data_IF_798828789042
#
_entry.id   IF_798828789042
#
_cell.length_a   1.000
_cell.length_b   1.000
_cell.length_c   1.000
_cell.angle_alpha   90.00
_cell.angle_beta   90.00
_cell.angle_gamma   90.00
#
_symmetry.space_group_name_H-M   'P 1'
#
loop_
_entity.id
_entity.type
_entity.pdbx_description
1 polymer ?
#
# COMPACT_ATOMS: atom_id res chain seq x y z
N UNK A 1 6.55 -0.57 26.29
CA UNK A 1 5.39 -1.24 26.45
C UNK A 1 5.65 -2.63 26.09
N UNK A 2 5.14 -3.00 25.05
CA UNK A 2 5.39 -4.59 24.41
C UNK A 2 6.28 -5.29 24.20
N UNK A 3 7.67 -4.79 23.85
CA UNK A 3 9.15 -5.22 23.98
C UNK A 3 8.77 -5.55 25.41
N UNK A 4 8.94 -4.43 26.45
CA UNK A 4 8.78 -5.07 27.85
C UNK A 4 8.07 -6.15 28.56
N UNK A 5 7.17 -5.99 27.49
CA UNK A 5 5.87 -7.19 28.41
C UNK A 5 6.34 -8.67 27.83
N UNK A 6 6.86 -8.32 26.52
CA UNK A 6 7.51 -9.78 25.46
C UNK A 6 8.96 -10.09 26.73
N UNK A 7 9.85 -9.32 26.84
CA UNK A 7 10.87 -9.58 28.00
C UNK A 7 10.76 -10.37 29.37
N UNK A 8 9.47 -9.95 29.91
CA UNK A 8 8.65 -10.50 31.47
C UNK A 8 8.73 -11.72 30.72
N UNK A 9 7.95 -12.40 29.83
CA UNK A 9 7.29 -13.94 29.62
C UNK A 9 8.75 -14.95 30.07
N UNK A 10 8.21 -15.42 30.89
CA UNK A 10 8.84 -16.51 31.42
C UNK A 10 8.60 -17.45 30.58
N UNK A 11 10.35 -18.64 30.59
CA UNK A 11 10.96 -19.20 29.59
C UNK A 11 10.58 -20.60 29.97
N UNK A 12 10.39 -21.85 28.94
CA UNK A 12 9.91 -23.30 29.51
C UNK A 12 9.04 -23.29 30.19
N UNK A 13 9.02 -24.85 30.62
CA UNK A 13 7.86 -24.65 31.81
C UNK A 13 7.71 -23.44 32.74
N UNK A 14 6.31 -23.41 32.95
CA UNK A 14 6.02 -22.10 33.82
C UNK A 14 4.52 -22.56 34.74
N UNK A 15 4.94 -22.76 36.36
CA UNK A 15 4.38 -22.60 37.09
C UNK A 15 2.85 -21.88 36.97
N UNK A 16 3.01 -20.23 36.42
CA UNK A 16 1.92 -19.52 36.17
C UNK A 16 1.23 -18.88 34.77
N UNK A 17 0.99 -20.12 34.01
CA UNK A 17 0.46 -19.36 32.53
C UNK A 17 -0.24 -19.04 31.98
N UNK A 18 -1.30 -17.97 33.20
CA UNK A 18 -1.69 -16.91 33.15
C UNK A 18 -1.05 -15.68 32.91
N UNK A 19 0.66 -15.59 33.42
CA UNK A 19 1.11 -14.21 32.99
C UNK A 19 1.18 -14.17 31.53
N UNK A 20 1.08 -15.02 30.77
CA UNK A 20 1.07 -14.60 29.06
C UNK A 20 -0.45 -13.74 28.83
N UNK A 21 -1.58 -13.74 29.92
CA UNK A 21 -3.17 -13.10 29.96
C UNK A 21 -2.44 -11.54 30.29
N UNK A 22 -2.19 -11.96 31.38
CA UNK A 22 -1.25 -10.81 31.93
C UNK A 22 -0.43 -9.08 31.67
N UNK A 23 0.73 -10.37 30.81
CA UNK A 23 1.60 -9.26 29.97
C UNK A 23 0.73 -8.32 28.78
N UNK A 24 0.23 -9.11 27.96
CA UNK A 24 -0.43 -9.11 26.78
C UNK A 24 -1.75 -8.61 26.65
N UNK A 25 -2.41 -8.72 27.03
CA UNK A 25 -3.91 -8.71 27.33
C UNK A 25 -4.68 -7.15 26.71
N UNK A 26 -3.84 -6.35 27.35
CA UNK A 26 -3.89 -4.73 27.54
C UNK A 26 -2.99 -4.21 25.97
N UNK A 27 -2.51 -4.67 25.49
CA UNK A 27 -1.59 -4.64 24.33
C UNK A 27 -2.29 -5.20 23.30
N UNK A 28 -2.88 -6.46 23.14
CA UNK A 28 -3.86 -7.12 22.09
C UNK A 28 -5.01 -6.79 22.67
N UNK A 29 -5.59 -5.75 22.22
CA UNK A 29 -6.90 -5.10 22.21
C UNK A 29 -7.09 -4.19 21.03
N UNK A 30 -8.26 -4.45 20.38
CA UNK A 30 -8.77 -3.19 18.98
C UNK A 30 -8.54 -1.60 19.65
N UNK A 31 -9.20 -0.76 18.53
CA UNK A 31 -9.30 0.52 19.07
C UNK A 31 -10.05 1.15 20.33
N UNK A 32 -11.04 0.24 20.75
CA UNK A 32 -11.82 0.37 21.42
C UNK A 32 -11.63 -0.58 23.08
N UNK A 33 -10.76 -0.88 23.13
CA UNK A 33 -9.90 -1.77 24.21
C UNK A 33 -10.55 -3.21 24.49
N UNK A 34 -11.09 -3.69 23.18
CA UNK A 34 -11.93 -4.89 23.10
C UNK A 34 -10.99 -5.87 22.96
N UNK A 35 -10.50 -6.61 23.53
CA UNK A 35 -9.73 -8.26 23.67
C UNK A 35 -9.66 -9.13 22.41
N UNK A 36 -11.56 -9.35 22.39
CA UNK A 36 -11.96 -10.22 22.05
C UNK A 36 -12.03 -10.23 20.20
N UNK A 37 -11.64 -8.71 19.78
CA UNK A 37 -11.59 -7.97 18.41
C UNK A 37 -10.57 -7.59 18.18
N UNK A 38 -9.12 -8.01 18.90
CA UNK A 38 -8.11 -8.14 18.56
C UNK A 38 -7.48 -9.12 17.51
N UNK A 39 -6.80 -8.20 16.66
CA UNK A 39 -5.89 -8.94 15.13
C UNK A 39 -5.58 -11.04 15.73
N UNK A 40 -4.74 -10.56 16.95
CA UNK A 40 -4.18 -11.95 17.73
C UNK A 40 -4.55 -11.87 18.98
N UNK A 41 -5.36 -12.72 19.31
CA UNK A 41 -6.25 -12.75 20.37
C UNK A 41 -6.23 -13.76 21.38
N UNK A 42 -5.48 -13.70 22.58
CA UNK A 42 -5.32 -14.29 23.38
C UNK A 42 -6.38 -14.59 24.64
N UNK A 43 -7.46 -14.34 24.34
CA UNK A 43 -8.53 -14.58 25.61
C UNK A 43 -8.69 -15.40 26.06
N UNK A 44 -8.62 -17.23 25.33
CA UNK A 44 -8.54 -17.99 25.25
C UNK A 44 -7.56 -19.13 25.79
N UNK A 45 -6.24 -18.43 25.28
CA UNK A 45 -5.00 -19.26 25.68
C UNK A 45 -4.78 -19.66 27.00
N UNK A 46 -4.92 -18.42 27.67
CA UNK A 46 -4.42 -18.75 29.49
C UNK A 46 -5.25 -18.02 30.63
N UNK A 47 -6.31 -17.12 30.03
CA UNK A 47 -7.03 -15.78 30.71
C UNK A 47 -7.29 -16.52 32.21
N UNK A 48 -6.91 -16.15 33.47
CA UNK A 48 -7.41 -16.57 34.54
C UNK A 48 -9.06 -16.35 35.06
N UNK A 49 -9.69 -15.78 34.57
CA UNK A 49 -10.98 -15.40 34.94
C UNK A 49 -11.91 -16.23 34.66
N UNK A 50 -12.37 -17.32 33.86
CA UNK A 50 -13.08 -18.03 33.73
C UNK A 50 -12.64 -19.44 33.41
N UNK A 51 -13.16 -20.88 33.18
CA UNK A 51 -12.56 -21.73 32.70
C UNK A 51 -12.63 -21.99 31.44
N UNK A 52 -13.23 -21.76 30.97
CA UNK A 52 -13.43 -21.19 29.37
C UNK A 52 -12.16 -19.97 28.43
N UNK A 53 -11.65 -19.31 29.56
CA UNK A 53 -10.68 -18.78 29.62
C UNK A 53 -9.33 -19.80 29.13
N UNK A 54 -8.99 -20.78 29.63
CA UNK A 54 -8.18 -21.54 29.42
C UNK A 54 -7.99 -22.66 29.04
N UNK A 55 -8.47 -22.38 27.46
CA UNK A 55 -8.22 -23.64 26.50
C UNK A 55 -7.24 -23.77 25.96
N UNK A 56 -5.98 -22.77 25.92
CA UNK A 56 -4.87 -23.19 25.26
C UNK A 56 -5.11 -22.83 23.80
N UNK A 57 -6.05 -21.95 23.25
CA UNK A 57 -6.56 -21.42 22.43
C UNK A 57 -5.90 -19.87 21.99
N UNK A 58 -5.04 -20.10 20.62
CA UNK A 58 -4.69 -18.47 20.03
C UNK A 58 -5.43 -18.09 18.72
N UNK A 59 -6.00 -16.71 18.65
CA UNK A 59 -7.34 -16.58 17.67
C UNK A 59 -6.70 -16.24 16.62
N UNK A 60 -6.46 -15.87 15.44
CA UNK A 60 -5.61 -14.93 14.59
C UNK A 60 -6.84 -14.59 13.76
N UNK A 61 -7.63 -13.49 13.57
CA UNK A 61 -8.67 -12.36 12.93
C UNK A 61 -8.06 -12.01 12.61
N UNK A 62 -7.07 -11.03 12.12
CA UNK A 62 -7.05 -10.52 10.66
C UNK A 62 -6.78 -10.97 9.38
N UNK A 63 -7.66 -12.26 9.22
CA UNK A 63 -7.36 -13.09 7.85
C UNK A 63 -8.34 -12.74 6.76
N UNK A 64 -8.26 -11.96 5.85
CA UNK A 64 -9.12 -11.91 4.87
C UNK A 64 -9.72 -13.25 4.06
N UNK A 65 -10.69 -13.60 3.84
CA UNK A 65 -11.29 -14.98 2.95
C UNK A 65 -10.63 -15.22 1.64
N UNK A 66 -9.61 -16.08 1.29
CA UNK A 66 -9.65 -16.26 -0.20
C UNK A 66 -10.64 -16.45 -1.08
N UNK A 67 -10.31 -16.22 -2.22
CA UNK A 67 -11.31 -16.37 -3.05
C UNK A 67 -11.97 -17.61 -3.47
N UNK A 68 -10.77 -18.49 -3.11
CA UNK A 68 -10.45 -19.43 -3.64
C UNK A 68 -9.96 -21.25 -2.66
N UNK A 69 -10.10 -22.28 -2.73
CA UNK A 69 -9.87 -23.04 -1.69
C UNK A 69 -8.38 -22.90 -1.97
N UNK A 70 -7.26 -23.45 -2.70
CA UNK A 70 -6.59 -23.71 -2.66
C UNK A 70 -5.12 -22.43 -2.18
N UNK A 71 -5.78 -21.26 -2.46
CA UNK A 71 -5.41 -20.33 -1.65
C UNK A 71 -5.66 -20.39 -0.01
N UNK A 72 -6.72 -20.67 0.40
CA UNK A 72 -7.13 -20.96 1.61
C UNK A 72 -6.01 -21.88 2.40
N UNK A 73 -5.72 -22.93 1.65
CA UNK A 73 -4.78 -24.01 2.18
C UNK A 73 -3.05 -23.58 2.21
N UNK A 74 -2.73 -22.49 1.36
CA UNK A 74 -1.41 -22.15 0.96
C UNK A 74 -1.36 -21.00 1.95
N UNK A 75 -2.63 -20.04 2.31
CA UNK A 75 -2.37 -19.47 3.64
C UNK A 75 -2.34 -19.96 5.32
N UNK A 76 -3.00 -21.30 5.46
CA UNK A 76 -3.48 -21.96 6.27
C UNK A 76 -1.56 -22.94 6.62
N UNK A 77 -1.25 -23.60 5.37
CA UNK A 77 0.54 -23.87 5.41
C UNK A 77 1.70 -22.90 5.67
N UNK A 78 1.04 -21.48 5.31
CA UNK A 78 2.32 -21.02 6.04
C UNK A 78 2.24 -20.38 7.11
N UNK A 79 1.16 -20.38 7.88
CA UNK A 79 0.53 -20.13 8.91
C UNK A 79 1.39 -21.21 10.24
N UNK A 80 0.45 -22.80 9.59
CA UNK A 80 1.31 -23.98 10.41
C UNK A 80 2.73 -23.96 10.17
N UNK A 81 3.45 -23.62 8.73
CA UNK A 81 5.09 -23.55 8.98
C UNK A 81 5.55 -22.94 9.93
N UNK A 82 4.96 -20.86 10.17
CA UNK A 82 5.62 -20.32 11.09
C UNK A 82 5.50 -20.97 12.27
N UNK A 83 4.31 -21.30 13.05
CA UNK A 83 4.28 -21.80 14.16
C UNK A 83 5.00 -23.35 14.09
N UNK A 84 5.41 -23.88 13.40
CA UNK A 84 5.99 -25.04 13.57
C UNK A 84 7.93 -24.23 13.48
N UNK A 85 8.18 -23.73 12.94
CA UNK A 85 9.51 -23.09 12.80
C UNK A 85 9.25 -22.26 14.29
N UNK A 86 8.22 -21.17 14.71
CA UNK A 86 8.87 -21.34 16.22
C UNK A 86 8.77 -21.70 17.35
N UNK A 87 7.83 -22.89 17.08
CA UNK A 87 8.20 -24.04 18.04
C UNK A 87 9.39 -24.55 18.42
N UNK A 88 10.07 -24.98 16.83
CA UNK A 88 11.29 -25.53 16.95
C UNK A 88 12.76 -24.68 17.43
N UNK A 89 12.13 -23.12 16.97
CA UNK A 89 13.56 -22.46 17.09
C UNK A 89 12.77 -21.10 17.60
N UNK A 90 12.45 -20.75 18.96
CA UNK A 90 11.61 -19.20 19.27
C UNK A 90 12.43 -18.19 18.57
N UNK A 91 11.74 -17.08 17.89
CA UNK A 91 11.97 -15.96 17.16
C UNK A 91 12.49 -14.92 18.22
N UNK A 92 13.44 -14.47 18.70
CA UNK A 92 13.72 -13.82 19.66
C UNK A 92 14.94 -12.36 19.45
N UNK A 93 13.94 -12.24 18.55
CA UNK A 93 14.91 -10.78 17.69
C UNK A 93 14.06 -9.51 18.44
N UNK A 94 15.01 -8.36 18.08
CA UNK A 94 14.60 -7.37 18.92
C UNK A 94 13.38 -6.49 17.77
N UNK A 95 12.22 -6.29 17.77
CA UNK A 95 11.11 -5.39 17.41
C UNK A 95 11.85 -3.92 16.46
N UNK A 96 11.76 -4.26 15.66
CA UNK A 96 11.98 -3.06 14.33
C UNK A 96 10.39 -1.96 14.70
N UNK A 97 10.90 -0.36 15.10
CA UNK A 97 10.50 0.86 15.20
C UNK A 97 9.71 1.12 13.50
N UNK A 98 9.24 0.93 13.14
CA UNK A 98 8.88 0.73 11.40
C UNK A 98 8.38 2.43 11.42
N UNK A 99 7.81 2.83 12.27
CA UNK A 99 6.90 3.92 12.48
C UNK A 99 6.02 4.41 11.01
N UNK A 100 6.07 5.43 10.27
CA UNK A 100 5.54 6.27 9.05
C UNK A 100 5.46 5.02 7.71
N UNK A 101 6.75 4.23 8.02
CA UNK A 101 6.80 3.23 6.89
C UNK A 101 6.01 2.59 6.62
N UNK A 102 5.33 1.47 8.29
CA UNK A 102 4.65 0.86 7.84
C UNK A 102 3.32 1.52 6.84
N UNK A 103 2.71 2.70 6.95
CA UNK A 103 1.94 3.42 5.99
C UNK A 103 2.15 3.84 4.86
N UNK A 104 3.47 3.84 4.20
CA UNK A 104 4.27 4.70 3.33
C UNK A 104 4.76 3.50 2.26
N UNK A 105 5.81 2.60 3.01
CA UNK A 105 6.76 1.41 2.29
C UNK A 105 5.75 0.30 2.25
N UNK A 106 5.29 -0.11 3.25
CA UNK A 106 4.86 -1.31 3.50
C UNK A 106 3.61 -1.77 3.19
N UNK A 107 2.68 -0.52 1.97
CA UNK A 107 1.43 -1.00 1.65
C UNK A 107 1.96 -0.28 0.08
N UNK A 108 3.41 -0.66 -0.51
CA UNK A 108 2.96 -1.25 -1.80
C UNK A 108 3.60 -2.30 -2.20
N UNK A 109 2.81 -2.88 -3.21
CA UNK A 109 2.88 -4.23 -3.88
C UNK A 109 4.43 -4.80 -4.03
N UNK A 110 5.46 -3.89 -4.34
CA UNK A 110 6.98 -3.83 -4.36
C UNK A 110 7.21 -4.65 -3.15
N UNK A 111 6.89 -3.76 -1.88
CA UNK A 111 8.30 -4.32 -0.43
C UNK A 111 6.93 -5.48 -0.17
N UNK A 112 5.78 -5.40 -0.21
CA UNK A 112 5.35 -6.41 0.75
C UNK A 112 5.49 -7.89 -0.54
N UNK A 113 5.55 -8.02 -1.21
CA UNK A 113 5.82 -9.49 -2.43
C UNK A 113 7.75 -9.34 -1.29
N UNK A 114 8.54 -8.42 -1.79
CA UNK A 114 9.78 -8.65 -1.36
C UNK A 114 10.14 -9.26 0.50
N UNK A 115 9.47 -8.52 1.06
CA UNK A 115 9.43 -9.12 2.32
C UNK A 115 8.04 -10.46 2.36
N UNK A 116 7.81 -11.06 2.01
CA UNK A 116 6.84 -12.22 1.74
C UNK A 116 8.11 -13.37 1.21
N UNK A 117 8.98 -12.99 0.56
CA UNK A 117 10.00 -13.87 -0.72
C UNK A 117 10.63 -14.24 0.91
N UNK A 118 11.49 -13.03 1.49
CA UNK A 118 12.05 -13.11 2.99
C UNK A 118 11.45 -13.72 3.92
N UNK A 119 10.34 -14.60 3.96
CA UNK A 119 9.35 -15.27 4.89
C UNK A 119 9.79 -16.64 4.33
N UNK A 120 9.47 -16.64 2.71
CA UNK A 120 9.94 -17.77 2.00
C UNK A 120 10.67 -18.23 2.04
N UNK A 121 12.23 -17.93 2.19
CA UNK A 121 13.65 -17.74 2.12
C UNK A 121 13.87 -18.35 3.89
N UNK A 122 13.35 -17.80 4.70
CA UNK A 122 13.68 -18.26 5.88
C UNK A 122 13.05 -19.54 6.35
N UNK A 123 11.53 -19.84 5.80
CA UNK A 123 11.40 -21.20 5.84
C UNK A 123 11.58 -22.28 5.43
N UNK A 124 12.19 -22.21 3.95
CA UNK A 124 12.98 -22.95 3.55
C UNK A 124 14.39 -23.04 4.19
N UNK A 125 14.98 -22.40 4.54
CA UNK A 125 16.22 -22.36 5.30
C UNK A 125 16.18 -23.17 6.68
N UNK A 126 14.79 -23.26 7.01
CA UNK A 126 14.83 -23.65 8.39
C UNK A 126 14.56 -25.28 7.83
N UNK A 127 14.05 -25.46 7.12
CA UNK A 127 14.04 -26.69 6.04
C UNK A 127 12.51 -27.19 6.25
N UNK A 128 11.63 -26.07 6.31
CA UNK A 128 10.25 -26.31 5.61
C UNK A 128 10.55 -25.42 4.34
N UNK A 129 10.08 -26.15 3.22
CA UNK A 129 10.12 -26.63 1.14
C UNK A 129 8.74 -25.24 1.18
N UNK A 130 8.54 -24.09 1.54
CA UNK A 130 7.58 -23.64 1.37
C UNK A 130 7.84 -22.22 0.06
N UNK A 131 7.48 -22.50 -1.02
CA UNK A 131 7.80 -21.94 -2.05
C UNK A 131 6.93 -20.48 -2.44
N UNK A 132 7.67 -19.65 -2.58
CA UNK A 132 7.17 -18.19 -2.53
C UNK A 132 6.51 -17.70 -3.65
N UNK A 133 6.11 -18.90 -5.06
CA UNK A 133 5.56 -18.40 -5.96
C UNK A 133 4.01 -18.71 -5.66
N UNK A 134 3.88 -19.82 -4.30
CA UNK A 134 2.70 -20.35 -4.35
C UNK A 134 1.90 -18.82 -3.65
N UNK A 135 2.29 -17.67 -3.27
CA UNK A 135 1.86 -16.83 -3.02
C UNK A 135 1.31 -15.80 -4.36
N UNK A 136 1.99 -15.85 -5.34
CA UNK A 136 1.58 -14.88 -6.67
C UNK A 136 0.19 -14.59 -6.71
N UNK A 137 -0.81 -15.95 -6.53
CA UNK A 137 -2.25 -15.68 -6.31
C UNK A 137 -2.71 -14.62 -6.05
N UNK A 138 -2.17 -14.85 -4.44
CA UNK A 138 -2.20 -13.43 -3.52
C UNK A 138 -1.45 -12.14 -4.23
N UNK A 139 -1.15 -11.68 -4.50
CA UNK A 139 -0.19 -10.42 -4.73
C UNK A 139 -1.13 -10.01 -6.50
N UNK A 140 -1.81 -11.67 -7.09
CA UNK A 140 -2.81 -10.60 -7.91
C UNK A 140 -3.99 -9.76 -7.39
N UNK A 141 -4.16 -11.09 -6.71
CA UNK A 141 -5.75 -10.45 -6.00
C UNK A 141 -5.45 -9.27 -5.43
N UNK A 142 -4.70 -9.31 -4.40
CA UNK A 142 -4.78 -8.05 -3.63
C UNK A 142 -4.07 -6.66 -4.39
N UNK A 143 -3.18 -6.70 -4.99
CA UNK A 143 -2.68 -5.66 -6.05
C UNK A 143 -2.66 -5.87 -7.69
N UNK A 144 -4.11 -6.08 -8.09
CA UNK A 144 -4.12 -6.16 -9.52
C UNK A 144 -3.57 -5.31 -10.52
N UNK A 145 -3.17 -5.35 -11.70
CA UNK A 145 -2.25 -4.83 -12.27
C UNK A 145 -3.30 -3.96 -13.00
N UNK A 146 -3.48 -2.40 -13.30
CA UNK A 146 -4.10 -2.02 -14.12
C UNK A 146 -3.81 -1.53 -15.47
N UNK A 147 -2.27 -1.56 -15.68
CA UNK A 147 -2.20 -1.85 -16.66
C UNK A 147 0.05 -1.41 -17.19
N UNK A 148 -0.14 -1.25 -18.27
CA UNK A 148 1.59 -1.00 -18.45
C UNK A 148 1.73 -0.41 -20.11
N UNK A 149 2.68 0.64 -19.59
CA UNK A 149 3.04 1.35 -21.24
C UNK A 149 4.55 1.13 -21.17
N UNK A 150 4.98 1.10 -22.83
CA UNK A 150 6.16 0.89 -23.12
C UNK A 150 6.36 2.21 -23.78
N UNK A 151 7.57 2.85 -23.53
CA UNK A 151 8.15 4.00 -23.95
C UNK A 151 9.52 4.14 -24.65
N UNK A 152 10.44 3.58 -25.29
CA UNK A 152 11.21 3.02 -25.91
C UNK A 152 11.74 2.42 -25.16
N UNK A 153 13.20 2.15 -24.41
CA UNK A 153 13.39 1.31 -23.50
C UNK A 153 12.83 1.35 -21.48
N UNK A 154 11.81 2.53 -21.76
CA UNK A 154 11.05 2.74 -20.36
C UNK A 154 9.83 1.70 -20.37
N UNK A 155 9.99 0.81 -19.40
CA UNK A 155 8.51 -0.02 -18.89
C UNK A 155 7.73 0.70 -17.85
N UNK A 156 7.09 1.00 -17.96
CA UNK A 156 5.86 2.09 -16.84
C UNK A 156 4.70 1.22 -15.96
N UNK A 157 4.55 0.44 -15.21
CA UNK A 157 3.56 -0.42 -15.33
C UNK A 157 2.58 0.44 -13.64
N UNK A 158 1.48 0.46 -13.58
CA UNK A 158 0.39 1.18 -12.90
C UNK A 158 -0.21 -0.32 -11.86
N UNK A 159 -0.23 -0.29 -10.88
CA UNK A 159 -0.60 -1.64 -10.14
C UNK A 159 -1.34 -0.89 -9.22
N UNK A 160 -2.77 -1.38 -8.30
CA UNK A 160 -3.31 -1.12 -6.79
C UNK A 160 -2.06 -1.16 -5.47
N UNK A 161 -2.24 -0.35 -5.05
CA UNK A 161 -1.37 -0.37 -4.00
C UNK A 161 -2.46 -0.21 -2.39
N UNK A 162 -1.91 -0.69 -0.97
CA UNK A 162 -2.89 -0.53 -0.07
C UNK A 162 -2.86 0.73 0.41
N UNK A 163 -4.43 1.09 0.81
CA UNK A 163 -4.92 2.63 1.26
C UNK A 163 -5.56 2.01 2.30
N UNK A 164 -5.24 2.60 3.64
CA UNK A 164 -5.85 2.31 4.62
C UNK A 164 -7.42 3.55 4.63
N UNK A 165 -8.47 3.49 5.66
CA UNK A 165 -9.86 3.87 5.12
C UNK A 165 -9.83 4.41 6.61
N UNK A 166 -9.38 5.61 6.77
CA UNK A 166 -9.84 5.93 8.40
C UNK A 166 -10.87 5.82 8.64
N UNK A 167 -11.59 5.41 9.66
CA UNK A 167 -12.49 5.62 10.25
C UNK A 167 -13.07 6.73 11.16
N UNK A 168 -14.25 7.43 10.53
CA UNK A 168 -14.57 9.04 10.78
C UNK A 168 -15.37 8.82 12.58
N UNK A 169 -15.57 10.04 12.81
CA UNK A 169 -16.38 10.04 13.83
C UNK A 169 -17.50 9.69 13.71
N UNK A 170 -17.98 9.48 15.16
CA UNK A 170 -19.54 9.04 14.99
C UNK A 170 -20.71 9.79 14.98
N UNK A 171 -21.78 9.11 13.98
CA UNK A 171 -22.81 9.89 13.04
C UNK A 171 -23.90 9.52 14.37
N UNK A 172 -25.26 10.11 14.61
CA UNK A 172 -26.37 9.87 14.56
C UNK A 172 -27.34 9.69 13.40
N UNK A 173 -27.33 8.29 12.96
CA UNK A 173 -28.50 7.76 11.81
C UNK A 173 -29.55 7.57 12.47
N UNK A 174 -30.51 6.88 11.34
CA UNK A 174 -31.81 6.66 11.61
C UNK A 174 -32.24 5.65 12.10
N UNK A 175 -31.23 4.83 12.86
CA UNK A 175 -31.30 3.59 13.47
C UNK A 175 -30.38 3.55 14.72
N UNK A 176 -29.41 4.47 14.80
CA UNK A 176 -28.44 4.10 16.12
C UNK A 176 -27.47 5.04 15.54
N UNK A 177 -26.11 5.02 16.64
CA UNK A 177 -24.87 5.44 15.76
C UNK A 177 -24.52 5.09 15.01
N UNK A 178 -23.47 5.12 13.90
CA UNK A 178 -22.26 4.11 13.25
C UNK A 178 -21.18 5.68 12.75
N UNK A 179 -19.98 4.81 12.49
CA UNK A 179 -18.90 5.04 11.56
C UNK A 179 -18.35 4.97 10.91
N UNK A 180 -18.83 5.64 9.78
CA UNK A 180 -18.56 5.79 8.36
C UNK A 180 -16.57 5.75 8.40
N UNK A 181 -16.10 5.04 7.31
CA UNK A 181 -14.77 5.36 6.80
C UNK A 181 -14.79 6.31 5.40
N UNK A 182 -13.82 6.72 5.67
CA UNK A 182 -13.06 7.77 4.36
C UNK A 182 -12.77 6.47 3.18
N UNK A 183 -13.68 6.22 2.37
CA UNK A 183 -13.30 5.64 1.05
C UNK A 183 -12.83 6.77 -0.14
N UNK A 184 -12.98 7.84 0.18
CA UNK A 184 -12.18 8.75 -1.00
C UNK A 184 -11.04 8.70 -1.13
N UNK A 185 -10.30 8.37 -0.68
CA UNK A 185 -9.16 8.14 -0.93
C UNK A 185 -8.62 6.78 -1.21
N UNK A 186 -7.29 6.78 -2.67
CA UNK A 186 -6.98 5.29 -3.23
C UNK A 186 -5.16 5.59 -2.88
N UNK A 187 -4.78 4.33 -3.46
CA UNK A 187 -3.18 4.23 -3.49
C UNK A 187 -3.06 4.03 -4.71
N UNK A 188 -2.11 4.00 -5.66
CA UNK A 188 -1.50 2.62 -6.37
C UNK A 188 0.23 3.20 -6.54
N UNK A 189 0.84 1.76 -6.75
CA UNK A 189 1.88 1.60 -7.07
C UNK A 189 2.50 2.02 -8.50
N UNK A 190 3.36 2.56 -8.84
CA UNK A 190 3.87 2.83 -9.99
C UNK A 190 5.53 1.85 -9.89
N UNK A 191 5.67 1.41 -10.84
CA UNK A 191 7.07 0.50 -11.32
C UNK A 191 7.27 0.98 -12.16
N UNK A 192 8.72 1.19 -12.21
CA UNK A 192 9.51 1.41 -13.81
C UNK A 192 10.89 0.51 -13.73
N UNK A 193 10.83 0.37 -15.35
CA UNK A 193 12.30 -0.66 -15.16
C UNK A 193 12.74 0.15 -16.22
N UNK A 194 14.07 0.04 -16.75
CA UNK A 194 15.00 0.68 -18.06
C UNK A 194 15.03 2.08 -17.64
N UNK A 195 14.80 2.88 -16.53
CA UNK A 195 14.65 4.47 -16.46
C UNK A 195 16.18 4.89 -15.72
N UNK A 196 17.19 5.78 -16.75
CA UNK A 196 18.20 6.23 -16.53
C UNK A 196 17.74 7.50 -15.91
N UNK A 197 17.66 7.67 -14.29
CA UNK A 197 17.37 8.64 -13.82
C UNK A 197 18.16 10.50 -13.58
N UNK A 198 19.34 10.73 -14.03
CA UNK A 198 19.62 11.73 -14.37
C UNK A 198 19.43 12.67 -15.33
N UNK A 199 18.10 11.88 -16.96
CA UNK A 199 17.86 11.89 -18.21
C UNK A 199 16.27 12.33 -17.68
N UNK A 200 15.81 10.85 -16.94
CA UNK A 200 13.95 10.66 -17.43
C UNK A 200 13.45 10.89 -16.31
N UNK A 201 12.16 11.98 -15.97
CA UNK A 201 11.33 12.23 -14.57
C UNK A 201 9.92 11.70 -14.86
N UNK A 202 9.55 11.09 -14.07
CA UNK A 202 8.18 10.27 -13.59
C UNK A 202 7.08 11.11 -12.84
N UNK A 203 6.70 11.82 -13.76
CA UNK A 203 5.30 12.64 -13.24
C UNK A 203 4.05 12.09 -13.34
N UNK A 204 3.10 12.07 -12.00
CA UNK A 204 1.68 12.03 -12.29
C UNK A 204 0.98 13.63 -12.22
N UNK A 205 0.13 13.81 -13.05
CA UNK A 205 -1.08 15.20 -12.70
C UNK A 205 0.56 16.61 -12.73
N UNK A 206 1.70 16.18 -13.71
CA UNK A 206 2.87 17.09 -13.69
C UNK A 206 3.21 17.17 -12.18
N UNK A 207 3.17 16.65 -11.03
CA UNK A 207 4.48 16.19 -10.01
C UNK A 207 5.03 15.24 -9.97
N UNK A 208 6.02 15.49 -9.59
CA UNK A 208 6.98 14.34 -9.83
C UNK A 208 7.15 13.72 -8.65
N UNK A 209 7.26 12.31 -8.99
CA UNK A 209 7.34 10.90 -8.16
C UNK A 209 8.67 10.90 -7.39
N UNK A 210 8.53 10.53 -6.11
CA UNK A 210 9.28 10.37 -5.44
C UNK A 210 10.33 8.69 -6.28
N UNK A 211 10.56 8.10 -6.78
CA UNK A 211 10.95 7.23 -7.15
C UNK A 211 12.03 6.70 -5.95
N UNK A 212 11.96 5.56 -6.01
CA UNK A 212 13.01 4.98 -4.86
C UNK A 212 13.47 3.54 -5.88
N UNK A 213 14.67 2.92 -5.45
CA UNK A 213 15.06 2.07 -5.91
C UNK A 213 14.80 0.79 -5.43
N UNK A 214 14.82 -0.22 -6.13
CA UNK A 214 14.47 -1.57 -5.71
C UNK A 214 15.34 -2.51 -5.59
N UNK A 215 16.78 -2.38 -5.68
CA UNK A 215 17.78 -3.37 -5.73
C UNK A 215 18.09 -3.72 -6.73
N UNK A 216 17.34 -4.22 -7.97
CA UNK A 216 17.80 -4.02 -9.25
C UNK A 216 17.73 -2.57 -9.80
N UNK A 217 19.27 -2.85 -11.06
CA UNK A 217 19.81 -1.76 -11.37
C UNK A 217 18.40 -1.31 -12.34
N UNK A 218 18.22 -0.15 -12.58
CA UNK A 218 17.47 0.83 -13.73
C UNK A 218 16.15 0.02 -13.49
N UNK A 219 15.42 -0.50 -11.83
CA UNK A 219 13.88 -0.17 -11.27
C UNK A 219 13.86 0.25 -10.16
N UNK A 220 12.26 0.98 -10.80
CA UNK A 220 12.67 1.66 -9.33
C UNK A 220 10.83 1.64 -9.36
N UNK A 221 10.39 1.95 -8.03
CA UNK A 221 8.91 2.34 -7.63
C UNK A 221 8.63 3.39 -6.75
N UNK A 222 7.57 4.02 -6.76
CA UNK A 222 6.97 5.21 -6.08
C UNK A 222 5.59 4.27 -5.68
N UNK A 223 4.48 5.20 -4.75
CA UNK A 223 3.25 5.46 -4.57
C UNK A 223 3.03 6.96 -4.71
N UNK A 224 1.91 6.77 -5.49
CA UNK A 224 0.94 8.11 -5.74
C UNK A 224 -0.84 7.43 -4.97
N UNK A 225 -0.73 8.40 -3.60
CA UNK A 225 -2.13 8.50 -3.35
C UNK A 225 -3.04 9.95 -3.52
N UNK A 226 -4.14 9.67 -3.75
CA UNK A 226 -5.05 10.37 -4.40
C UNK A 226 -6.50 10.51 -4.14
N UNK A 227 -7.24 11.55 -4.22
CA UNK A 227 -8.54 11.39 -3.93
C UNK A 227 -9.39 10.78 -4.89
N UNK A 228 -9.55 9.57 -4.81
CA UNK A 228 -10.58 8.64 -6.52
C UNK A 228 -11.96 9.65 -6.55
N UNK A 229 -12.89 9.57 -5.46
CA UNK A 229 -14.35 10.12 -5.35
C UNK A 229 -14.49 11.06 -4.45
N UNK A 230 -15.30 12.02 -4.13
CA UNK A 230 -15.95 13.05 -2.79
C UNK A 230 -17.25 12.12 -2.30
N UNK A 231 -17.33 11.36 -1.25
CA UNK A 231 -18.33 11.02 -0.62
C UNK A 231 -18.94 12.62 0.04
N UNK A 232 -20.17 12.34 0.52
CA UNK A 232 -20.61 13.52 1.52
C UNK A 232 -20.18 13.54 2.90
N UNK A 233 -19.59 12.31 3.57
CA UNK A 233 -18.74 12.16 4.56
C UNK A 233 -16.98 11.66 4.39
N UNK A 234 -16.33 12.47 4.87
CA UNK A 234 -15.22 12.26 4.31
C UNK A 234 -13.88 13.25 5.00
N UNK A 235 -12.83 13.36 5.47
CA UNK A 235 -11.88 13.74 6.29
C UNK A 235 -11.52 15.53 5.86
N UNK A 236 -11.68 15.52 4.22
CA UNK A 236 -10.81 17.08 3.73
C UNK A 236 -11.94 17.09 2.85
N UNK A 237 -13.21 17.90 3.31
CA UNK A 237 -14.56 18.18 2.25
C UNK A 237 -13.85 19.14 0.83
N UNK A 238 -13.17 19.77 1.60
CA UNK A 238 -12.31 21.14 0.29
C UNK A 238 -11.44 20.47 -0.85
N UNK A 239 -10.69 19.08 -0.92
CA UNK A 239 -9.86 18.76 -1.41
C UNK A 239 -10.58 17.96 -3.02
N UNK A 240 -10.51 18.21 -4.16
CA UNK A 240 -11.07 18.13 -5.35
C UNK A 240 -11.03 16.78 -5.84
N UNK A 241 -11.68 15.57 -6.32
CA UNK A 241 -10.82 14.50 -7.01
C UNK A 241 -9.97 14.57 -8.03
N UNK A 242 -8.93 13.63 -7.87
CA UNK A 242 -7.76 14.09 -8.72
C UNK A 242 -7.64 13.12 -10.23
N UNK A 243 -8.91 12.70 -10.41
CA UNK A 243 -8.95 11.58 -11.63
C UNK A 243 -9.34 12.33 -12.90
N UNK A 244 -8.91 12.06 -14.04
CA UNK A 244 -7.91 10.93 -14.30
C UNK A 244 -6.46 11.28 -13.61
N UNK A 245 -5.63 10.20 -13.61
CA UNK A 245 -3.84 10.31 -13.35
C UNK A 245 -3.72 10.60 -14.17
N UNK A 246 -2.57 11.32 -14.90
CA UNK A 246 -2.00 11.71 -16.36
C UNK A 246 -0.50 11.01 -15.65
N UNK A 247 0.46 10.49 -16.52
CA UNK A 247 1.69 9.52 -16.37
C UNK A 247 2.40 10.59 -17.30
N UNK A 248 3.28 10.93 -17.10
CA UNK A 248 4.33 11.54 -18.09
C UNK A 248 6.05 10.86 -17.42
N UNK A 249 6.19 10.54 -19.24
CA UNK A 249 7.93 10.76 -18.99
C UNK A 249 8.66 11.27 -19.65
N UNK A 250 8.96 12.09 -18.84
CA UNK A 250 10.00 13.44 -19.28
C UNK A 250 11.22 13.41 -19.48
N UNK A 251 12.18 13.69 -20.48
CA UNK A 251 13.07 13.61 -21.29
C UNK A 251 13.68 15.46 -20.72
N UNK A 252 14.22 15.53 -19.65
CA UNK A 252 15.12 16.72 -18.77
C UNK A 252 16.07 17.39 -19.66
N UNK A 253 16.88 16.52 -20.58
CA UNK A 253 17.70 16.90 -21.41
C UNK A 253 17.11 17.79 -22.41
N UNK A 254 15.30 17.40 -23.29
CA UNK A 254 14.76 18.00 -23.90
C UNK A 254 13.92 18.87 -23.95
N UNK A 255 13.54 18.55 -22.85
CA UNK A 255 12.25 19.54 -21.82
C UNK A 255 10.82 19.28 -22.11
N UNK A 256 11.09 17.65 -22.36
CA UNK A 256 9.53 17.71 -23.29
C UNK A 256 9.04 16.05 -22.75
N UNK A 257 7.60 16.13 -22.63
CA UNK A 257 7.48 14.64 -22.30
C UNK A 257 7.21 13.78 -24.06
N UNK A 258 8.00 12.70 -23.60
CA UNK A 258 8.50 11.31 -24.65
C UNK A 258 7.07 10.61 -24.75
N UNK A 259 6.35 10.41 -23.65
CA UNK A 259 5.24 8.83 -23.95
C UNK A 259 4.98 9.19 -22.35
N UNK A 260 3.57 8.26 -22.37
CA UNK A 260 2.94 7.91 -20.80
C UNK A 260 1.51 7.32 -21.02
N UNK A 261 1.01 7.14 -19.90
CA UNK A 261 -0.21 6.53 -19.91
C UNK A 261 -1.36 7.87 -19.35
N UNK A 262 -2.31 7.08 -18.90
CA UNK A 262 -3.61 7.93 -17.95
C UNK A 262 -4.49 6.52 -17.57
N UNK A 263 -4.74 7.08 -16.29
CA UNK A 263 -5.82 6.27 -15.58
C UNK A 263 -6.79 6.82 -14.94
N UNK A 264 -7.74 6.29 -15.25
CA UNK A 264 -9.01 6.47 -14.59
C UNK A 264 -9.88 6.34 -13.20
N UNK A 265 -10.45 6.46 -12.40
CA UNK A 265 -11.30 5.72 -11.24
C UNK A 265 -12.52 4.98 -11.53
N UNK A 266 -13.54 5.94 -12.43
CA UNK A 266 -14.64 5.08 -13.02
C UNK A 266 -14.30 4.87 -14.72
N UNK A 267 -14.81 4.19 -15.67
CA UNK A 267 -14.86 4.22 -16.68
C UNK A 267 -15.04 5.30 -17.38
N UNK A 268 -14.54 6.13 -18.01
CA UNK A 268 -14.56 6.94 -18.93
C UNK A 268 -15.48 8.15 -19.53
N UNK A 269 -15.90 6.79 -19.90
CA UNK A 269 -17.56 7.84 -20.09
C UNK A 269 -18.58 7.42 -19.29
N UNK A 270 -18.33 7.85 -18.09
CA UNK A 270 -19.10 7.72 -17.41
C UNK A 270 -20.04 6.83 -16.93
N UNK A 271 -19.89 5.26 -17.41
CA UNK A 271 -20.50 4.30 -17.24
C UNK A 271 -20.39 3.85 -15.77
N UNK A 272 -21.34 3.67 -14.89
CA UNK A 272 -21.87 3.29 -13.75
C UNK A 272 -22.23 1.69 -13.97
N UNK A 273 -21.93 0.56 -13.17
CA UNK A 273 -22.49 -0.70 -13.60
C UNK A 273 -23.43 -0.84 -12.78
N UNK A 274 -24.80 -1.52 -12.62
CA UNK A 274 -25.26 -1.48 -11.82
C UNK A 274 -25.59 -3.13 -11.30
N UNK A 275 -24.98 -3.87 -12.05
CA UNK A 275 -24.63 -4.89 -11.61
C UNK A 275 -22.88 -5.32 -11.01
N UNK A 276 -22.82 -6.29 -9.99
CA UNK A 276 -21.83 -7.12 -9.79
C UNK A 276 -20.93 -7.53 -10.95
N UNK A 277 -19.82 -7.69 -10.89
CA UNK A 277 -19.41 -8.34 -12.10
C UNK A 277 -19.55 -10.01 -11.81
N UNK A 278 -19.66 -10.47 -12.87
CA UNK A 278 -20.44 -12.05 -12.92
C UNK A 278 -19.43 -13.16 -12.83
N UNK A 279 -18.02 -12.85 -12.74
CA UNK A 279 -16.66 -13.44 -13.03
C UNK A 279 -15.32 -12.71 -13.00
N UNK A 280 -14.60 -12.95 -13.02
CA UNK A 280 -13.20 -12.62 -12.71
C UNK A 280 -12.91 -11.71 -13.63
N UNK A 281 -13.13 -12.58 -15.20
CA UNK A 281 -12.87 -11.44 -16.12
C UNK A 281 -13.82 -10.74 -16.26
N UNK A 282 -14.82 -10.60 -16.09
CA UNK A 282 -15.75 -9.18 -16.11
C UNK A 282 -15.03 -8.30 -15.09
N UNK A 283 -14.77 -8.38 -14.08
CA UNK A 283 -13.77 -7.68 -13.27
C UNK A 283 -12.71 -6.79 -13.71
N UNK A 284 -11.58 -7.69 -14.28
CA UNK A 284 -10.78 -7.81 -15.10
C UNK A 284 -10.71 -6.65 -16.33
N UNK A 285 -11.95 -6.98 -17.41
CA UNK A 285 -12.29 -5.84 -18.12
C UNK A 285 -12.80 -5.22 -18.00
N UNK A 286 -13.56 -4.50 -16.99
CA UNK A 286 -14.12 -3.64 -16.33
C UNK A 286 -12.34 -2.64 -16.06
N UNK A 287 -11.30 -3.21 -15.11
CA UNK A 287 -10.26 -2.36 -14.51
C UNK A 287 -9.70 -2.03 -15.43
N UNK A 288 -9.37 -2.81 -16.80
CA UNK A 288 -8.67 -2.55 -18.17
C UNK A 288 -8.87 -1.26 -18.81
N UNK A 289 -10.44 -1.12 -18.79
CA UNK A 289 -11.24 -0.19 -19.43
C UNK A 289 -10.68 1.35 -18.50
N UNK A 290 -10.29 1.46 -17.43
CA UNK A 290 -10.07 2.31 -17.14
C UNK A 290 -8.56 2.51 -17.14
N UNK A 291 -7.55 2.14 -17.97
CA UNK A 291 -6.10 2.37 -17.98
C UNK A 291 -6.22 2.77 -20.26
N UNK A 292 -5.35 3.33 -20.01
CA UNK A 292 -5.57 4.03 -21.58
C UNK A 292 -3.64 4.28 -21.24
N UNK A 293 -2.67 3.37 -22.14
CA UNK A 293 -1.72 3.48 -22.80
C UNK A 293 -1.30 4.89 -23.47
N UNK A 294 -2.09 5.45 -23.92
CA UNK A 294 -2.32 7.05 -24.36
C UNK A 294 -2.51 7.95 -23.14
N UNK A 295 -3.02 9.28 -23.74
CA UNK A 295 -3.04 10.63 -23.14
C UNK A 295 -2.60 11.15 -21.74
N UNK A 296 -1.15 10.47 -22.31
CA UNK A 296 -0.32 11.78 -21.55
C UNK A 296 -0.21 13.03 -22.22
N UNK A 297 0.44 14.16 -21.55
CA UNK A 297 0.87 15.17 -21.69
C UNK A 297 1.78 15.82 -23.09
N UNK A 298 1.50 15.68 -24.20
CA UNK A 298 3.01 15.54 -25.55
C UNK A 298 3.44 17.24 -25.36
N UNK A 299 4.79 17.21 -25.56
CA UNK A 299 5.34 18.33 -26.20
C UNK A 299 5.61 18.88 -24.96
N UNK A 300 5.84 20.28 -25.22
CA UNK A 300 7.21 21.06 -24.06
C UNK A 300 6.36 21.59 -22.68
N UNK A 301 6.91 21.29 -21.74
CA UNK A 301 6.95 21.54 -20.44
C UNK A 301 5.95 23.35 -20.09
N UNK A 302 4.65 22.88 -19.81
CA UNK A 302 4.37 24.13 -19.23
C UNK A 302 4.53 24.40 -17.92
N UNK A 303 4.35 25.20 -17.32
CA UNK A 303 5.12 25.47 -16.17
C UNK A 303 3.36 24.87 -15.35
N UNK A 304 3.30 24.46 -14.04
CA UNK A 304 1.95 23.98 -13.41
C UNK A 304 1.94 25.71 -12.84
N UNK A 305 0.16 25.39 -12.71
CA UNK A 305 -0.18 26.95 -12.23
C UNK A 305 0.39 27.61 -11.11
N UNK A 306 0.77 26.82 -10.25
CA UNK A 306 1.54 27.20 -8.66
C UNK A 306 2.72 27.78 -8.90
N UNK A 307 3.42 27.42 -10.02
CA UNK A 307 4.99 27.68 -10.10
C UNK A 307 5.23 29.04 -10.92
N UNK A 308 3.71 29.57 -11.34
CA UNK A 308 3.74 30.85 -11.89
C UNK A 308 4.25 32.18 -11.30
N UNK A 309 4.49 31.77 -9.39
CA UNK A 309 4.64 32.69 -8.74
C UNK A 309 6.63 32.99 -8.49
N UNK A 310 7.22 32.05 -9.32
CA UNK A 310 8.67 32.72 -9.59
C UNK A 310 9.12 32.85 -10.82
N UNK A 311 8.53 33.17 -11.76
CA UNK A 311 8.94 34.08 -12.78
C UNK A 311 10.15 35.17 -12.36
N UNK A 312 11.29 34.82 -12.49
CA UNK A 312 11.91 35.93 -12.32
C UNK A 312 12.26 36.22 -13.78
N UNK A 313 11.98 37.39 -14.12
CA UNK A 313 12.40 37.91 -15.73
C UNK A 313 13.73 38.63 -15.68
N UNK A 314 14.75 37.85 -16.41
CA UNK A 314 15.79 38.25 -16.95
C UNK A 314 16.20 39.06 -18.06
N UNK A 315 16.20 39.99 -18.48
CA UNK A 315 16.32 41.25 -19.69
C UNK A 315 17.61 40.83 -20.37
N UNK A 316 18.14 40.03 -20.33
CA UNK A 316 19.45 39.52 -21.06
C UNK A 316 18.97 37.78 -20.94
N UNK A 317 18.83 37.45 -22.18
CA UNK A 317 18.86 36.13 -23.01
C UNK A 317 19.89 35.16 -22.30
N UNK A 318 19.05 34.35 -21.68
CA UNK A 318 19.58 32.78 -21.75
C UNK A 318 18.39 32.12 -22.70
N UNK A 319 18.37 31.63 -23.73
CA UNK A 319 17.76 29.88 -24.25
C UNK A 319 16.74 29.60 -23.26
N UNK A 320 15.37 29.38 -23.35
CA UNK A 320 14.90 28.92 -22.48
C UNK A 320 14.90 27.45 -22.30
N UNK A 321 15.61 27.21 -21.17
CA UNK A 321 16.65 25.92 -21.17
C UNK A 321 15.21 24.68 -21.17
N UNK A 322 15.28 23.64 -21.71
CA UNK A 322 14.59 22.77 -21.29
C UNK A 322 13.91 22.47 -19.72
N UNK A 323 12.80 22.69 -19.44
CA UNK A 323 11.91 22.79 -18.62
C UNK A 323 12.28 21.30 -17.28
N UNK A 324 12.92 21.49 -16.36
CA UNK A 324 12.49 20.45 -15.70
C UNK A 324 10.81 20.72 -14.76
N UNK A 325 10.16 19.82 -14.75
CA UNK A 325 9.20 20.13 -13.18
C UNK A 325 9.62 20.16 -12.58
N UNK A 326 9.21 21.15 -11.31
CA UNK A 326 9.92 21.52 -10.18
C UNK A 326 10.41 19.94 -8.77
N UNK A 327 11.39 19.94 -8.70
CA UNK A 327 11.44 18.90 -7.98
C UNK A 327 10.35 18.85 -6.78
N UNK A 328 9.78 17.70 -6.56
CA UNK A 328 8.79 17.97 -5.43
C UNK A 328 9.14 17.84 -3.90
N UNK A 329 8.50 18.68 -3.15
CA UNK A 329 9.10 18.87 -1.82
C UNK A 329 9.15 17.50 -1.55
N UNK A 330 10.07 17.04 -0.51
CA UNK A 330 10.51 15.89 -0.22
C UNK A 330 9.72 15.52 1.29
N UNK A 331 9.14 14.74 1.39
CA UNK A 331 7.82 14.71 2.30
C UNK A 331 8.48 13.22 3.29
N UNK A 332 9.55 14.17 4.84
CA UNK A 332 10.39 12.94 5.57
C UNK A 332 9.46 11.53 5.75
N UNK A 333 7.93 12.10 6.25
CA UNK A 333 7.30 10.68 6.90
C UNK A 333 6.53 10.10 5.75
N UNK A 334 6.63 10.42 4.59
CA UNK A 334 6.24 9.30 3.34
C UNK A 334 7.18 9.53 2.12
N UNK A 335 8.50 9.12 2.47
CA UNK A 335 9.28 9.38 1.07
C UNK A 335 9.32 8.56 -0.43
N UNK A 336 8.16 7.32 0.09
CA UNK A 336 7.61 6.57 -1.15
C UNK A 336 6.41 7.29 -1.89
N UNK A 337 5.94 8.14 -1.25
CA UNK A 337 4.50 7.94 -1.62
C UNK A 337 4.09 9.63 -2.47
N UNK A 338 4.56 10.17 -3.50
CA UNK A 338 3.20 11.07 -3.43
C UNK A 338 1.70 11.19 -3.51
N UNK A 339 2.10 12.23 -2.27
CA UNK A 339 0.09 12.75 -1.95
C UNK A 339 -0.77 14.28 -2.45
N UNK A 340 -1.62 13.66 -3.96
CA UNK A 340 -1.96 14.70 -4.76
C UNK A 340 -2.63 15.47 -3.59
N UNK A 341 -3.20 15.11 -2.64
CA UNK A 341 -3.96 15.62 -1.94
C UNK A 341 -2.92 17.08 -0.94
N UNK A 342 -1.86 17.17 -0.72
CA UNK A 342 -0.69 17.85 -0.10
C UNK A 342 -1.05 19.25 -1.12
N UNK A 343 -1.26 20.28 -0.97
CA UNK A 343 -1.24 21.95 -1.41
C UNK A 343 0.68 22.31 -2.09
N UNK A 344 1.03 22.14 -2.96
CA UNK A 344 1.89 22.28 -2.91
C UNK A 344 2.25 24.20 -3.17
#
# INVERSE_FOLDING_TARGET
ELEIALQRIPKGDVPQPWLVDRLLRHLLVDLTGNTHRAEFCIDKLYSPDSSTGRLGLLEMRAFEMPPHAHMSLVQGLLVRALIARFWREPYAHKLVRWGTALHDRFMLAHYVRSDMRGIAEELQAAGYPFQAEWLEPFFEFRFPSYGTVQVDDIRLELRMALEPWHVLGEEVTGSGTARFVDSSVERLQVMVNGINRERYVITCNQRRLPLQPTGVSGEYVAGVRYRAWQPPSGLHPTIPVHAPLVFDIIDTWNGRSIGGCTYHVSHPGGRSHDDFPVNSNAAETRRTARFFDFGHTPGPLSPPPYSQRLVKFFPHGSPPRPMQPPPEEPNSDYPYTLDLRRSV
#
